data_IF_903026695477
#
_entry.id   IF_903026695477
#
_cell.length_a   1.000
_cell.length_b   1.000
_cell.length_c   1.000
_cell.angle_alpha   90.00
_cell.angle_beta   90.00
_cell.angle_gamma   90.00
#
_symmetry.space_group_name_H-M   'P 1'
#
loop_
_entity.id
_entity.type
_entity.pdbx_description
1 polymer ?
#
# COMPACT_ATOMS: atom_id res chain seq x y z
N UNK A 1 36.05 -4.88 -0.73
CA UNK A 1 34.88 -4.51 0.05
C UNK A 1 35.28 -5.92 0.81
N UNK A 2 34.41 -5.91 1.86
CA UNK A 2 34.53 -7.25 2.58
C UNK A 2 32.76 -7.51 2.43
N UNK A 3 32.34 -8.80 2.01
CA UNK A 3 30.93 -8.93 1.91
C UNK A 3 29.70 -8.80 2.15
N UNK A 4 30.01 -8.45 3.85
CA UNK A 4 28.65 -7.39 4.51
C UNK A 4 29.03 -6.17 4.04
N UNK A 5 29.86 -5.57 3.61
CA UNK A 5 29.99 -3.88 3.19
C UNK A 5 29.25 -4.05 1.45
N UNK A 6 29.65 -5.07 1.21
CA UNK A 6 28.91 -5.30 -0.57
C UNK A 6 27.25 -5.40 -0.21
N UNK A 7 26.73 -6.58 0.81
CA UNK A 7 25.41 -6.47 0.94
C UNK A 7 24.63 -5.00 1.61
N UNK A 8 25.71 -3.99 2.37
CA UNK A 8 24.88 -2.82 2.59
C UNK A 8 24.28 -2.17 1.57
N UNK A 9 25.39 -2.12 0.53
CA UNK A 9 25.22 -1.27 -1.10
C UNK A 9 24.76 -1.76 -1.18
N UNK A 10 24.47 -3.04 -1.79
CA UNK A 10 23.15 -3.91 -2.08
C UNK A 10 21.61 -3.13 -2.19
N UNK A 11 21.39 -3.32 -0.68
CA UNK A 11 20.31 -2.88 0.38
C UNK A 11 20.11 -1.18 -0.44
N UNK A 12 20.96 -0.64 0.31
CA UNK A 12 21.26 0.71 -0.38
C UNK A 12 20.35 1.46 -1.57
N UNK A 13 21.76 0.87 -2.60
CA UNK A 13 21.45 0.35 -4.09
C UNK A 13 19.85 0.54 -4.56
N UNK A 14 19.84 -0.55 -3.96
CA UNK A 14 17.90 -1.33 -4.11
C UNK A 14 17.17 0.10 -3.82
N UNK A 15 17.40 0.73 -2.76
CA UNK A 15 16.23 1.37 -2.06
C UNK A 15 16.03 3.11 -2.92
N UNK A 16 17.20 3.55 -3.08
CA UNK A 16 17.28 4.22 -3.49
C UNK A 16 17.40 5.07 -4.96
N UNK A 17 17.63 3.93 -5.53
CA UNK A 17 18.02 3.65 -6.97
C UNK A 17 17.08 2.88 -7.99
N UNK A 18 17.08 1.59 -7.12
CA UNK A 18 15.97 0.56 -8.44
C UNK A 18 14.50 0.97 -8.07
N UNK A 19 14.36 1.07 -6.73
CA UNK A 19 12.65 1.04 -6.27
C UNK A 19 12.42 2.42 -6.46
N UNK A 20 13.20 4.00 -6.68
CA UNK A 20 12.88 5.18 -6.83
C UNK A 20 13.22 5.46 -8.08
N UNK A 21 14.43 5.12 -8.57
CA UNK A 21 14.39 5.59 -10.18
C UNK A 21 13.92 4.69 -11.91
N UNK A 22 14.34 3.53 -11.21
CA UNK A 22 13.95 2.54 -12.56
C UNK A 22 12.50 1.87 -12.49
N UNK A 23 11.81 1.77 -11.05
CA UNK A 23 10.70 1.30 -11.07
C UNK A 23 9.39 2.24 -10.63
N UNK A 24 9.82 3.43 -10.30
CA UNK A 24 8.67 3.87 -9.29
C UNK A 24 8.02 3.56 -9.17
N UNK A 25 8.14 3.17 -8.07
CA UNK A 25 7.21 2.40 -6.78
C UNK A 25 6.61 3.92 -6.01
N UNK A 26 5.34 3.72 -5.88
CA UNK A 26 4.54 4.67 -4.54
C UNK A 26 5.56 4.30 -3.21
N UNK A 27 5.79 6.05 -2.68
CA UNK A 27 6.55 5.66 -1.64
C UNK A 27 5.66 4.27 -0.16
N UNK A 28 4.79 4.10 -0.54
CA UNK A 28 3.91 3.17 0.23
C UNK A 28 4.92 1.70 0.23
N UNK A 29 4.80 1.19 -1.35
CA UNK A 29 5.76 -0.14 -1.76
C UNK A 29 6.91 0.05 -0.69
N UNK A 30 7.41 1.30 -1.10
CA UNK A 30 8.81 1.57 -0.65
C UNK A 30 8.77 1.51 0.89
N UNK A 31 8.30 1.84 1.73
CA UNK A 31 7.95 2.03 3.15
C UNK A 31 7.91 -0.58 3.46
N UNK A 32 6.55 -0.51 2.54
CA UNK A 32 6.35 -1.67 3.23
C UNK A 32 7.61 -2.56 2.68
N UNK A 33 8.60 -2.52 1.53
CA UNK A 33 9.82 -3.15 1.24
C UNK A 33 11.11 -2.89 2.85
N UNK A 34 10.84 -1.66 2.99
CA UNK A 34 11.54 -1.30 4.12
C UNK A 34 11.26 -2.10 5.27
N UNK A 35 10.07 -1.96 5.81
CA UNK A 35 9.86 -2.61 6.68
C UNK A 35 9.73 -4.43 6.83
N UNK A 36 10.08 -4.91 5.55
CA UNK A 36 10.19 -5.93 5.00
C UNK A 36 11.69 -6.98 5.87
N UNK A 37 12.45 -6.00 4.83
CA UNK A 37 14.04 -5.95 5.77
C UNK A 37 14.10 -5.76 7.07
N UNK A 38 13.71 -5.13 8.17
CA UNK A 38 13.46 -4.92 8.80
C UNK A 38 13.58 -6.36 9.75
N UNK A 39 12.47 -6.42 9.48
CA UNK A 39 11.64 -7.95 9.93
C UNK A 39 12.50 -8.75 9.73
N UNK A 40 12.73 -9.29 8.23
CA UNK A 40 14.06 -10.35 8.00
C UNK A 40 15.09 -10.11 8.89
N UNK A 41 15.56 -8.76 8.80
CA UNK A 41 17.36 -9.18 9.55
C UNK A 41 16.87 -9.16 11.18
N UNK A 42 15.93 -8.56 11.72
CA UNK A 42 15.58 -8.68 13.14
C UNK A 42 15.17 -10.35 13.53
N UNK A 43 14.62 -11.16 12.41
CA UNK A 43 14.41 -12.22 12.36
C UNK A 43 16.30 -13.22 12.40
N UNK A 44 16.77 -13.08 11.05
CA UNK A 44 17.94 -13.36 11.26
C UNK A 44 18.60 -13.50 12.33
N UNK A 45 19.13 -12.07 13.10
CA UNK A 45 19.86 -11.56 14.57
C UNK A 45 19.10 -12.40 15.61
N UNK A 46 17.78 -12.58 15.69
CA UNK A 46 17.26 -13.70 17.02
C UNK A 46 17.76 -15.21 16.56
N UNK A 47 17.20 -15.61 15.54
CA UNK A 47 17.44 -17.19 15.20
C UNK A 47 18.95 -17.41 14.99
N UNK A 48 19.81 -16.77 14.61
CA UNK A 48 21.12 -17.36 13.85
C UNK A 48 22.24 -16.24 14.92
N UNK A 49 21.51 -15.38 15.64
CA UNK A 49 23.38 -14.41 16.83
C UNK A 49 23.92 -13.57 15.29
N UNK A 50 23.33 -13.97 14.23
CA UNK A 50 24.35 -12.59 13.54
C UNK A 50 23.59 -11.42 13.92
N UNK A 51 24.69 -10.18 14.03
CA UNK A 51 24.61 -8.74 14.14
C UNK A 51 24.26 -8.31 12.83
N UNK A 52 22.85 -7.43 12.05
CA UNK A 52 22.37 -6.76 10.86
C UNK A 52 23.86 -6.16 10.32
N UNK A 53 25.23 -5.70 10.40
CA UNK A 53 26.11 -5.40 9.98
C UNK A 53 27.35 -7.07 9.84
N UNK A 54 26.76 -8.36 10.25
CA UNK A 54 27.57 -9.42 9.78
C UNK A 54 26.79 -10.31 8.51
N UNK A 55 25.54 -9.46 8.24
CA UNK A 55 24.73 -10.17 7.23
C UNK A 55 25.24 -10.30 5.88
N UNK A 56 25.09 -11.10 5.08
CA UNK A 56 25.63 -11.55 3.85
C UNK A 56 25.06 -11.54 3.01
N UNK A 57 25.13 -11.34 1.42
CA UNK A 57 24.01 -12.25 0.39
C UNK A 57 23.47 -13.56 0.98
N UNK A 58 24.26 -14.16 1.28
CA UNK A 58 24.26 -16.06 1.82
C UNK A 58 23.07 -16.05 2.61
N UNK A 59 23.03 -14.93 3.93
CA UNK A 59 22.06 -15.27 4.74
C UNK A 59 20.50 -15.05 4.02
N UNK A 60 20.39 -14.54 2.84
CA UNK A 60 19.14 -14.20 1.80
C UNK A 60 18.95 -15.35 1.05
N UNK A 61 18.75 -16.75 1.78
CA UNK A 61 18.96 -17.82 0.82
C UNK A 61 17.01 -18.63 0.53
N UNK A 62 17.08 -19.81 0.35
CA UNK A 62 15.23 -20.02 0.21
C UNK A 62 15.01 -20.85 1.73
N UNK A 63 15.99 -21.63 2.42
CA UNK A 63 15.97 -21.68 3.75
C UNK A 63 15.24 -20.49 4.77
N UNK A 64 16.33 -19.84 4.69
CA UNK A 64 16.26 -18.66 5.56
C UNK A 64 15.09 -17.94 5.68
N UNK A 65 14.40 -17.83 4.03
CA UNK A 65 13.21 -16.90 3.22
C UNK A 65 12.32 -17.75 4.05
N UNK A 66 11.76 -19.23 3.98
CA UNK A 66 11.21 -20.06 4.02
C UNK A 66 10.50 -20.21 5.69
N UNK A 67 11.37 -19.87 6.43
CA UNK A 67 12.38 -20.22 7.90
C UNK A 67 11.06 -18.75 8.44
N UNK A 68 11.60 -18.03 7.98
CA UNK A 68 10.95 -16.10 7.97
C UNK A 68 9.60 -16.30 7.77
N UNK A 69 9.16 -16.57 6.44
CA UNK A 69 8.08 -16.59 6.32
C UNK A 69 7.09 -17.53 7.56
N UNK A 70 7.56 -18.73 7.60
CA UNK A 70 7.03 -19.47 8.83
C UNK A 70 6.84 -18.75 9.84
N UNK A 71 7.66 -18.01 10.29
CA UNK A 71 7.87 -17.13 11.88
C UNK A 71 7.03 -16.01 11.60
N UNK A 72 6.50 -15.70 10.46
CA UNK A 72 5.81 -14.48 10.17
C UNK A 72 4.42 -14.86 10.55
N UNK A 73 3.76 -16.36 9.99
CA UNK A 73 2.76 -16.61 10.33
C UNK A 73 2.20 -17.25 11.82
N UNK A 74 3.67 -18.20 12.33
CA UNK A 74 3.29 -18.54 13.54
C UNK A 74 3.31 -18.04 14.79
N UNK A 75 4.76 -16.91 15.06
CA UNK A 75 4.84 -16.34 15.67
C UNK A 75 4.15 -14.98 15.93
N UNK A 76 4.40 -14.15 14.94
CA UNK A 76 3.74 -13.20 14.59
C UNK A 76 2.61 -12.47 13.90
N UNK A 77 1.56 -13.82 13.62
CA UNK A 77 -0.04 -14.05 13.22
C UNK A 77 -0.24 -13.35 11.96
N UNK A 78 0.65 -12.94 11.48
CA UNK A 78 0.58 -12.46 9.96
C UNK A 78 -0.42 -12.76 9.14
N UNK A 79 -1.33 -12.33 8.49
CA UNK A 79 -2.08 -13.08 7.44
C UNK A 79 -2.03 -13.28 6.22
N UNK A 80 -1.69 -14.40 5.59
CA UNK A 80 -0.92 -14.92 3.93
C UNK A 80 -1.55 -13.23 3.37
N UNK A 81 -2.11 -12.79 3.08
CA UNK A 81 -1.77 -11.25 2.54
C UNK A 81 -0.28 -10.80 2.71
N UNK A 82 -0.37 -11.01 4.27
CA UNK A 82 0.85 -9.81 4.55
C UNK A 82 2.42 -10.79 4.51
N UNK A 83 2.15 -12.00 4.56
CA UNK A 83 3.38 -12.93 4.27
C UNK A 83 4.09 -12.82 3.23
N UNK A 84 2.95 -13.11 2.06
CA UNK A 84 2.97 -12.95 0.68
C UNK A 84 3.54 -11.40 0.49
N UNK A 85 3.17 -10.47 0.71
CA UNK A 85 4.06 -9.23 0.66
C UNK A 85 4.71 -9.35 0.85
N UNK A 86 5.57 -9.99 2.20
CA UNK A 86 7.16 -9.85 2.48
C UNK A 86 7.99 -10.66 1.39
N UNK A 87 7.29 -11.82 1.11
CA UNK A 87 7.77 -12.52 -0.17
C UNK A 87 8.85 -11.80 -1.02
N UNK A 88 7.34 -11.06 -1.80
CA UNK A 88 7.37 -9.78 -2.65
C UNK A 88 8.46 -9.31 -2.81
N UNK A 89 9.02 -8.65 -1.77
CA UNK A 89 9.92 -7.67 -1.33
C UNK A 89 11.07 -8.25 -1.41
N UNK A 90 11.44 -9.34 -0.98
CA UNK A 90 12.47 -10.23 -0.88
C UNK A 90 12.92 -10.55 -2.63
N UNK A 91 12.04 -11.16 -2.84
CA UNK A 91 12.09 -11.66 -4.49
C UNK A 91 12.35 -10.07 -5.57
N UNK A 92 11.96 -9.30 -5.36
CA UNK A 92 11.99 -8.26 -5.92
C UNK A 92 13.30 -7.76 -5.28
N UNK A 93 13.94 -7.87 -4.59
CA UNK A 93 15.91 -7.28 -4.35
C UNK A 93 16.46 -8.41 -4.55
N UNK A 94 16.49 -9.86 -5.10
CA UNK A 94 17.32 -11.08 -5.36
C UNK A 94 17.06 -10.80 -6.98
N UNK A 95 15.81 -10.45 -7.58
CA UNK A 95 16.24 -10.21 -8.77
C UNK A 95 16.82 -8.87 -9.42
N UNK A 96 16.91 -7.88 -8.60
CA UNK A 96 17.41 -6.84 -8.74
C UNK A 96 19.16 -7.26 -8.71
N UNK A 97 19.62 -7.94 -7.63
CA UNK A 97 20.97 -8.18 -7.36
C UNK A 97 21.30 -9.01 -8.46
N UNK A 98 20.50 -10.42 -9.21
CA UNK A 98 20.91 -11.33 -10.24
C UNK A 98 21.17 -9.99 -11.37
N UNK A 99 20.30 -8.98 -11.52
CA UNK A 99 19.83 -8.64 -12.96
C UNK A 99 21.19 -7.60 -13.39
N UNK A 100 21.86 -6.96 -11.92
CA UNK A 100 22.58 -5.51 -11.62
C UNK A 100 24.12 -5.75 -11.71
N UNK A 101 24.09 -7.02 -10.67
CA UNK A 101 25.49 -7.28 -9.90
C UNK A 101 26.23 -8.19 -10.06
N UNK A 102 25.15 -9.55 -9.60
CA UNK A 102 25.78 -10.68 -9.92
C UNK A 102 25.04 -11.95 -10.16
N UNK A 103 25.48 -12.18 -11.36
CA UNK A 103 25.01 -13.45 -12.20
C UNK A 103 24.74 -14.72 -11.21
N UNK A 104 26.02 -14.72 -10.48
CA UNK A 104 26.57 -16.16 -9.64
C UNK A 104 25.24 -16.17 -8.98
N UNK A 105 24.90 -15.40 -8.54
CA UNK A 105 23.92 -15.85 -7.33
C UNK A 105 22.30 -16.45 -8.27
N UNK A 106 21.94 -16.65 -9.24
CA UNK A 106 21.08 -17.26 -9.71
C UNK A 106 20.53 -18.33 -9.48
N UNK A 107 21.28 -19.11 -9.06
CA UNK A 107 20.85 -20.65 -8.08
C UNK A 107 20.19 -19.87 -7.03
N UNK A 108 20.61 -19.35 -5.90
CA UNK A 108 20.38 -18.48 -4.66
C UNK A 108 19.15 -18.04 -4.91
N UNK A 109 18.85 -17.63 -6.22
CA UNK A 109 17.34 -16.79 -6.17
C UNK A 109 16.58 -17.72 -6.43
N UNK A 110 16.75 -18.97 -7.63
CA UNK A 110 15.72 -19.30 -7.75
C UNK A 110 15.15 -20.21 -6.50
N UNK A 111 15.57 -20.44 -5.99
CA UNK A 111 15.10 -20.82 -4.62
C UNK A 111 14.49 -19.99 -4.27
N UNK A 112 14.65 -19.05 -3.81
CA UNK A 112 13.68 -18.14 -2.57
C UNK A 112 12.64 -17.79 -4.40
N UNK A 113 12.89 -17.83 -5.56
CA UNK A 113 11.31 -17.75 -6.20
C UNK A 113 10.62 -18.83 -6.02
N UNK A 114 11.45 -20.08 -6.34
CA UNK A 114 10.33 -21.04 -5.80
C UNK A 114 9.48 -21.30 -4.66
N UNK A 115 9.92 -20.28 -3.95
CA UNK A 115 9.25 -20.43 -2.51
C UNK A 115 7.36 -19.94 -2.84
N UNK A 116 6.68 -21.21 -3.02
CA UNK A 116 4.91 -20.57 -3.48
C UNK A 116 4.25 -19.35 -2.75
N UNK A 117 3.73 -18.95 -3.38
CA UNK A 117 2.99 -18.10 -2.88
C UNK A 117 1.29 -18.52 -2.30
N UNK A 118 1.41 -18.43 -0.66
CA UNK A 118 0.39 -19.41 -0.20
C UNK A 118 -1.00 -18.23 -0.83
N UNK A 119 -2.10 -19.60 -1.16
CA UNK A 119 -3.56 -19.28 -1.33
C UNK A 119 -4.25 -18.05 -0.24
N UNK A 120 -4.91 -16.97 -0.57
CA UNK A 120 -5.33 -16.41 0.51
C UNK A 120 -7.20 -15.72 -0.51
N UNK A 121 -7.94 -16.70 0.33
CA UNK A 121 -9.26 -16.17 -0.01
C UNK A 121 -9.49 -14.92 0.49
N UNK A 122 -9.78 -14.01 -0.67
CA UNK A 122 -10.44 -12.72 0.08
C UNK A 122 -11.96 -12.88 0.34
N UNK A 123 -12.51 -12.29 1.56
CA UNK A 123 -13.64 -12.78 2.31
C UNK A 123 -14.18 -11.79 1.11
N UNK A 124 -15.04 -12.13 1.14
CA UNK A 124 -16.53 -11.37 0.10
C UNK A 124 -17.11 -10.46 1.52
N UNK A 125 -16.22 -9.01 0.78
CA UNK A 125 -17.00 -7.64 1.81
C UNK A 125 -18.51 -7.76 1.60
N UNK A 126 -19.25 -7.12 2.36
CA UNK A 126 -20.47 -7.46 2.32
C UNK A 126 -20.32 -6.19 1.92
N UNK A 127 -21.79 -5.82 1.30
CA UNK A 127 -22.53 -4.76 0.78
C UNK A 127 -23.72 -4.16 1.67
N UNK A 128 -23.43 -2.66 1.67
CA UNK A 128 -24.63 -2.42 3.10
C UNK A 128 -25.73 -2.02 1.73
N UNK A 129 -27.15 -2.15 2.86
CA UNK A 129 -28.24 -2.04 2.63
C UNK A 129 -28.32 -0.52 2.24
N UNK A 130 -29.72 -0.05 1.35
CA UNK A 130 -30.18 1.13 1.40
C UNK A 130 -30.40 1.92 2.70
N UNK A 131 -31.41 0.76 3.64
CA UNK A 131 -31.42 1.22 4.77
C UNK A 131 -30.34 1.38 5.72
N UNK A 132 -29.18 0.33 5.67
CA UNK A 132 -28.16 0.80 6.56
C UNK A 132 -27.16 2.05 6.09
N UNK A 133 -26.90 3.26 4.86
CA UNK A 133 -26.75 3.68 4.08
C UNK A 133 -27.53 4.89 5.07
N UNK A 134 -28.87 5.03 4.93
CA UNK A 134 -29.52 5.51 5.39
C UNK A 134 -29.68 6.02 6.63
N UNK A 135 -29.06 5.13 7.81
CA UNK A 135 -28.75 5.33 9.06
C UNK A 135 -27.49 5.97 9.27
N UNK A 136 -26.23 5.48 8.32
CA UNK A 136 -25.06 6.22 8.32
C UNK A 136 -25.22 7.85 8.56
N UNK A 137 -25.56 8.07 6.66
CA UNK A 137 -26.21 9.49 6.66
C UNK A 137 -27.13 10.28 7.83
N UNK A 138 -28.08 9.66 8.18
CA UNK A 138 -28.73 10.36 9.46
C UNK A 138 -28.58 10.79 10.51
N UNK A 139 -26.82 9.68 11.12
CA UNK A 139 -25.75 9.93 12.16
C UNK A 139 -25.09 11.47 12.32
N UNK A 140 -25.15 11.59 10.83
CA UNK A 140 -24.04 12.89 10.99
C UNK A 140 -24.46 14.36 11.56
N UNK A 141 -25.55 14.42 12.12
CA UNK A 141 -26.27 15.69 12.40
C UNK A 141 -25.42 16.51 13.07
N UNK A 142 -26.00 18.20 13.33
CA UNK A 142 -25.63 19.00 14.29
C UNK A 142 -24.24 19.90 14.26
N UNK A 143 -23.11 19.04 14.09
CA UNK A 143 -21.74 19.54 14.11
C UNK A 143 -21.42 20.43 12.67
N UNK A 144 -20.52 21.26 12.89
CA UNK A 144 -19.75 21.52 11.38
C UNK A 144 -18.97 19.88 10.86
N UNK A 145 -18.53 19.15 11.90
CA UNK A 145 -18.08 17.78 11.95
C UNK A 145 -19.19 17.50 11.17
N UNK A 146 -20.10 16.91 11.78
CA UNK A 146 -21.31 16.11 11.17
C UNK A 146 -21.84 16.64 9.77
N UNK A 147 -21.81 17.56 9.61
CA UNK A 147 -21.85 18.79 8.17
C UNK A 147 -20.93 17.87 6.90
N UNK A 148 -19.80 17.90 7.43
CA UNK A 148 -18.52 17.80 6.91
C UNK A 148 -18.68 15.69 6.57
N UNK A 149 -18.90 15.38 7.45
CA UNK A 149 -18.67 13.92 7.59
C UNK A 149 -20.02 13.08 6.69
N UNK A 150 -21.05 14.21 6.78
CA UNK A 150 -22.25 14.05 5.76
C UNK A 150 -22.13 13.94 4.33
N UNK A 151 -21.25 14.93 3.80
CA UNK A 151 -20.82 15.42 2.63
C UNK A 151 -20.34 14.24 2.02
N UNK A 152 -19.05 13.83 2.83
CA UNK A 152 -18.00 12.75 2.89
C UNK A 152 -18.55 11.54 2.66
N UNK A 153 -19.56 10.95 3.46
CA UNK A 153 -20.66 9.58 2.99
C UNK A 153 -21.28 9.57 1.62
N UNK A 154 -22.20 10.71 1.44
CA UNK A 154 -22.43 10.75 0.00
C UNK A 154 -22.04 11.14 -0.52
N UNK A 155 -20.58 11.57 -0.69
CA UNK A 155 -19.89 11.47 -2.00
C UNK A 155 -18.97 10.23 -1.84
N UNK A 156 -19.09 9.35 -1.23
CA UNK A 156 -17.95 7.77 -1.25
C UNK A 156 -19.56 6.88 -1.85
N UNK A 157 -20.18 7.37 -1.39
CA UNK A 157 -21.99 6.09 -1.89
C UNK A 157 -21.91 6.70 -2.89
N UNK A 158 -22.23 7.95 -3.82
CA UNK A 158 -22.56 8.63 -4.66
C UNK A 158 -21.33 7.97 -5.87
N UNK A 159 -19.99 8.02 -5.50
CA UNK A 159 -19.65 7.95 -6.55
C UNK A 159 -18.35 6.43 -6.42
N UNK A 160 -18.83 5.99 -5.36
CA UNK A 160 -17.68 4.42 -5.11
C UNK A 160 -16.31 4.73 -5.40
N UNK A 161 -15.87 6.22 -4.80
CA UNK A 161 -14.58 6.53 -4.64
C UNK A 161 -14.00 5.67 -3.51
N UNK A 162 -13.05 5.47 -3.41
CA UNK A 162 -11.47 5.17 -2.72
C UNK A 162 -11.62 5.94 -1.63
N UNK A 163 -11.71 6.16 -0.14
CA UNK A 163 -11.14 6.96 0.84
C UNK A 163 -9.94 7.74 0.03
N UNK A 164 -8.90 7.25 -0.28
CA UNK A 164 -7.78 8.37 -0.99
C UNK A 164 -8.38 9.46 -2.08
N UNK A 165 -8.92 8.49 -2.69
CA UNK A 165 -9.91 9.55 -3.92
C UNK A 165 -10.70 10.55 -3.53
N UNK A 166 -11.08 10.03 -2.37
CA UNK A 166 -12.65 11.17 -1.86
C UNK A 166 -11.66 12.39 -1.10
N UNK A 167 -10.44 12.04 -0.22
CA UNK A 167 -9.40 12.75 1.12
C UNK A 167 -9.22 13.90 -0.23
N UNK A 168 -8.63 13.57 -1.99
CA UNK A 168 -7.52 14.20 -2.88
C UNK A 168 -8.54 15.13 -3.60
N UNK A 169 -9.90 14.94 -3.68
CA UNK A 169 -10.47 15.45 -4.55
C UNK A 169 -10.83 17.46 -4.34
N UNK A 170 -10.52 17.87 -4.90
CA UNK A 170 -10.69 19.04 -5.28
C UNK A 170 -12.34 19.86 -5.69
N UNK A 171 -12.59 20.96 -5.36
CA UNK A 171 -13.61 21.52 -5.46
C UNK A 171 -13.78 21.85 -7.26
N UNK A 172 -12.64 22.21 -7.74
CA UNK A 172 -12.05 22.25 -9.38
C UNK A 172 -12.36 21.08 -10.32
N UNK A 173 -12.48 19.84 -9.01
CA UNK A 173 -12.58 18.62 -9.88
C UNK A 173 -13.75 17.94 -10.31
N UNK A 174 -14.94 19.18 -9.71
CA UNK A 174 -16.40 18.94 -9.57
C UNK A 174 -16.44 19.81 -10.61
N UNK A 175 -17.59 18.84 -11.79
CA UNK A 175 -17.89 19.86 -12.52
C UNK A 175 -19.28 19.96 -12.43
N UNK A 176 -20.03 21.07 -12.72
CA UNK A 176 -21.29 21.66 -12.50
C UNK A 176 -22.43 22.36 -13.54
N UNK A 177 -21.90 22.01 -14.78
CA UNK A 177 -22.28 23.30 -15.98
C UNK A 177 -23.19 22.36 -16.79
N UNK A 178 -22.53 21.56 -17.26
CA UNK A 178 -23.50 21.04 -18.27
C UNK A 178 -23.85 19.14 -17.46
N UNK A 179 -22.79 18.74 -17.09
CA UNK A 179 -23.07 17.60 -16.39
C UNK A 179 -22.64 17.70 -15.03
N UNK A 180 -23.16 16.93 -13.64
CA UNK A 180 -22.81 16.77 -12.37
C UNK A 180 -21.73 15.62 -12.05
N UNK A 181 -20.73 16.04 -12.57
CA UNK A 181 -19.51 15.01 -12.37
C UNK A 181 -18.46 15.84 -11.79
N UNK A 182 -17.63 14.49 -11.05
CA UNK A 182 -16.02 14.41 -10.57
C UNK A 182 -14.93 13.84 -11.00
N UNK A 183 -13.99 14.55 -11.74
CA UNK A 183 -12.89 13.31 -11.99
C UNK A 183 -12.00 13.45 -10.71
N UNK A 184 -12.08 11.87 -10.69
CA UNK A 184 -11.19 11.14 -9.18
C UNK A 184 -9.64 10.52 -10.01
N UNK A 185 -9.44 10.80 -9.32
CA UNK A 185 -7.94 10.72 -9.60
C UNK A 185 -7.22 9.03 -8.57
N UNK A 186 -6.98 7.85 -9.23
CA UNK A 186 -6.75 6.64 -8.56
C UNK A 186 -5.45 6.33 -8.45
N UNK A 187 -5.31 4.98 -8.08
CA UNK A 187 -3.70 4.51 -8.19
C UNK A 187 -3.41 4.21 -9.49
N UNK A 188 -2.27 4.17 -9.53
CA UNK A 188 -1.56 4.14 -10.93
C UNK A 188 -1.84 5.25 -12.01
N UNK A 189 -2.19 6.41 -11.53
CA UNK A 189 -2.34 7.64 -12.13
C UNK A 189 -3.60 7.39 -13.42
N UNK A 190 -4.63 6.74 -12.96
CA UNK A 190 -5.42 6.46 -13.62
C UNK A 190 -6.91 7.33 -13.20
N UNK A 191 -7.18 8.05 -14.29
CA UNK A 191 -8.16 9.30 -14.41
C UNK A 191 -9.47 8.30 -14.44
N UNK A 192 -10.78 9.19 -13.70
CA UNK A 192 -12.32 8.81 -14.61
C UNK A 192 -12.62 9.81 -14.23
N UNK A 193 -14.05 9.86 -14.93
CA UNK A 193 -15.07 11.12 -14.63
C UNK A 193 -16.10 10.41 -13.88
N UNK A 194 -16.58 10.38 -12.89
CA UNK A 194 -17.96 9.93 -12.38
C UNK A 194 -18.91 10.83 -12.55
N UNK A 195 -20.27 10.53 -12.85
CA UNK A 195 -21.22 10.92 -12.64
C UNK A 195 -21.85 11.22 -11.06
N UNK A 196 -22.41 12.91 -10.43
CA UNK A 196 -22.91 13.12 -9.31
C UNK A 196 -24.15 13.13 -9.49
N UNK A 197 -25.25 12.73 -8.44
CA UNK A 197 -26.86 12.79 -8.41
C UNK A 197 -26.89 14.30 -8.30
N UNK A 198 -28.07 14.43 -8.79
CA UNK A 198 -28.99 16.02 -8.86
C UNK A 198 -28.98 16.21 -7.23
N UNK A 199 -28.89 15.34 -6.31
CA UNK A 199 -28.93 15.90 -4.98
C UNK A 199 -27.83 15.98 -4.13
N UNK A 200 -26.72 16.14 -4.78
CA UNK A 200 -25.70 16.30 -4.80
C UNK A 200 -25.58 17.82 -4.19
N UNK A 201 -26.15 18.39 -3.69
CA UNK A 201 -26.40 19.55 -3.12
C UNK A 201 -26.03 19.73 -1.89
N UNK A 202 -25.79 18.67 -0.97
CA UNK A 202 -25.09 19.00 0.56
C UNK A 202 -23.26 19.36 0.70
N UNK A 203 -22.87 18.77 -0.73
CA UNK A 203 -21.55 18.69 -1.27
C UNK A 203 -21.37 20.59 -1.87
N UNK A 204 -22.19 21.25 -2.67
CA UNK A 204 -22.25 22.57 -2.71
C UNK A 204 -22.32 23.63 -1.49
N UNK A 205 -23.16 23.15 -0.66
CA UNK A 205 -23.47 23.89 0.72
C UNK A 205 -22.25 23.53 1.48
N UNK A 206 -21.55 22.32 1.76
CA UNK A 206 -20.38 22.27 2.40
C UNK A 206 -19.51 23.15 1.54
N UNK A 207 -18.80 23.11 0.59
CA UNK A 207 -18.00 23.65 -0.29
C UNK A 207 -18.09 25.04 0.19
N UNK A 208 -19.05 25.80 0.06
CA UNK A 208 -19.43 27.67 0.19
C UNK A 208 -19.09 27.44 1.72
N UNK A 209 -19.94 26.55 2.47
CA UNK A 209 -19.44 27.06 4.15
C UNK A 209 -18.25 26.65 4.34
N UNK A 210 -16.99 25.89 3.44
CA UNK A 210 -15.88 25.83 4.37
C UNK A 210 -14.74 26.76 3.68
N UNK A 211 -15.59 27.79 2.67
CA UNK A 211 -14.89 29.04 2.19
C UNK A 211 -14.79 29.79 2.77
N UNK A 212 -16.12 29.78 3.33
CA UNK A 212 -15.86 31.03 4.21
C UNK A 212 -15.27 30.68 5.51
N UNK A 213 -14.98 29.56 6.10
CA UNK A 213 -14.00 29.51 7.31
C UNK A 213 -12.79 28.95 7.99
N UNK A 214 -12.06 29.50 6.28
CA UNK A 214 -10.64 29.42 6.20
C UNK A 214 -9.72 30.76 6.07
N UNK A 215 -10.59 31.63 6.36
CA UNK A 215 -9.78 33.50 7.12
C UNK A 215 -9.08 33.46 8.19
#
# INVERSE_FOLDING_TARGET
MNASNRFASLIQTFFSEYLVGQRDVSPRTISAYRDTFRLFFGFLSTTFGKTPEKLTLDDVNGANVAAFLQHLEGKRGNCVRTRNCRLAALRSFLRYVVAMREPDLLAQTQQVLAIPLKRHTRPLLGFLTLTEINNILRSTSGSRAGRRDHAMFLFLYNTGARVSEAINARVKDVQSREYHSVELRGKGRKQRVVPLWKDGIPLRKWTSEAQRGWG
#
